data_IF_382661226817
#
_entry.id   IF_382661226817
#
_cell.length_a   1.000
_cell.length_b   1.000
_cell.length_c   1.000
_cell.angle_alpha   90.00
_cell.angle_beta   90.00
_cell.angle_gamma   90.00
#
_symmetry.space_group_name_H-M   'P 1'
#
loop_
_entity.id
_entity.type
_entity.pdbx_description
1 polymer ?
#
# COMPACT_ATOMS: atom_id res chain seq x y z
N UNK A 1 7.36 -7.72 -1.94
CA UNK A 1 6.27 -6.52 -1.98
C UNK A 1 6.80 -5.34 -2.57
N UNK A 2 6.09 -4.39 -3.74
CA UNK A 2 5.81 -3.57 -4.19
C UNK A 2 5.06 -2.73 -3.59
N UNK A 3 4.86 -1.50 -3.71
CA UNK A 3 4.37 -0.84 -2.88
C UNK A 3 4.43 0.93 -3.51
N UNK A 4 3.09 1.34 -3.22
CA UNK A 4 2.77 2.87 -3.75
C UNK A 4 2.01 3.66 -2.58
N UNK A 5 2.84 4.98 -2.25
CA UNK A 5 2.09 5.92 -1.01
C UNK A 5 1.32 6.84 -2.17
N UNK A 6 0.43 7.28 -2.35
CA UNK A 6 -0.02 8.26 -2.79
C UNK A 6 -1.39 9.35 -2.05
N UNK A 7 -0.58 10.80 -2.04
CA UNK A 7 -2.15 11.79 -1.76
C UNK A 7 -3.26 11.38 -2.04
N UNK A 8 -4.20 11.52 -1.36
CA UNK A 8 -5.16 11.19 -2.38
C UNK A 8 -6.62 12.16 -1.90
N UNK A 9 -7.68 12.69 -2.37
CA UNK A 9 -8.73 13.78 -1.53
C UNK A 9 -10.37 12.31 -1.51
N UNK A 10 -10.55 12.72 -0.31
CA UNK A 10 -11.78 11.51 -0.01
C UNK A 10 -13.03 12.91 -0.02
N UNK A 11 -13.68 12.88 -0.96
CA UNK A 11 -14.90 13.47 -1.78
C UNK A 11 -15.93 13.35 -0.31
N UNK A 12 -16.10 12.53 0.29
CA UNK A 12 -17.38 12.31 1.29
C UNK A 12 -16.76 13.66 2.74
N UNK A 13 -15.67 13.31 2.87
CA UNK A 13 -15.45 13.98 4.02
C UNK A 13 -14.31 15.23 3.91
N UNK A 14 -14.31 15.64 2.35
CA UNK A 14 -13.62 16.90 2.10
C UNK A 14 -12.20 16.87 3.11
N UNK A 15 -11.10 16.26 2.87
CA UNK A 15 -10.06 15.62 3.66
C UNK A 15 -8.75 15.11 2.35
N UNK A 16 -7.88 15.54 3.11
CA UNK A 16 -6.62 14.79 2.65
C UNK A 16 -6.08 13.45 3.03
N UNK A 17 -6.58 12.25 2.49
CA UNK A 17 -5.44 11.13 3.18
C UNK A 17 -4.75 10.52 2.50
N UNK A 18 -3.57 9.85 3.04
CA UNK A 18 -2.67 8.46 2.20
C UNK A 18 -3.05 7.61 1.75
N UNK A 19 -3.30 7.14 0.56
CA UNK A 19 -3.43 5.96 0.36
C UNK A 19 -2.31 4.91 0.08
N UNK A 20 -2.42 3.90 0.71
CA UNK A 20 -1.15 3.31 0.47
C UNK A 20 -2.01 1.89 -0.01
N UNK A 21 -0.54 1.26 -1.27
CA UNK A 21 -1.17 -0.14 -2.00
C UNK A 21 -0.04 -0.85 -1.88
N UNK A 22 -0.11 -1.91 -1.70
CA UNK A 22 1.30 -3.02 -2.17
C UNK A 22 0.78 -4.22 -2.91
N UNK A 23 1.46 -4.89 -3.49
CA UNK A 23 1.04 -5.76 -4.30
C UNK A 23 2.23 -6.92 -4.76
N UNK A 24 2.50 -7.74 -5.43
CA UNK A 24 3.16 -8.90 -5.68
C UNK A 24 4.43 -7.76 -6.93
N UNK A 25 5.46 -8.62 -7.18
CA UNK A 25 6.31 -8.38 -8.22
C UNK A 25 6.05 -9.24 -9.40
N UNK A 26 7.01 -9.24 -10.55
CA UNK A 26 7.31 -8.31 -11.33
C UNK A 26 7.15 -6.86 -11.70
N UNK A 27 5.83 -6.69 -11.46
CA UNK A 27 4.93 -5.90 -12.71
C UNK A 27 5.03 -4.46 -11.77
N UNK A 28 4.97 -3.47 -11.99
CA UNK A 28 4.50 -1.91 -12.14
C UNK A 28 3.22 -1.84 -11.25
N UNK A 29 2.89 -1.03 -11.04
CA UNK A 29 1.46 -0.51 -9.97
C UNK A 29 0.50 -0.26 -11.03
N UNK A 30 1.03 0.45 -12.38
CA UNK A 30 -0.41 1.06 -13.79
C UNK A 30 -0.82 -0.81 -14.21
N UNK A 31 0.52 -1.78 -14.47
CA UNK A 31 0.50 -2.67 -15.13
C UNK A 31 -0.39 -4.42 -14.41
N UNK A 32 0.07 -3.95 -12.81
CA UNK A 32 -0.46 -5.62 -12.33
C UNK A 32 -2.02 -4.98 -12.35
N UNK A 33 -2.64 -6.14 -12.10
CA UNK A 33 -4.24 -6.40 -11.99
C UNK A 33 -4.66 -5.90 -10.60
N UNK A 34 -6.05 -5.06 -10.85
CA UNK A 34 -6.34 -4.95 -9.42
C UNK A 34 -6.21 -6.01 -8.41
N UNK A 35 -7.13 -6.74 -8.54
CA UNK A 35 -7.03 -8.07 -7.76
C UNK A 35 -5.62 -8.86 -6.85
N UNK A 36 -5.36 -8.31 -7.73
CA UNK A 36 -3.76 -8.22 -6.55
C UNK A 36 -3.72 -6.95 -5.82
N UNK A 37 -4.23 -5.99 -5.89
CA UNK A 37 -3.43 -5.38 -4.98
C UNK A 37 -4.80 -4.76 -3.84
N UNK A 38 -3.87 -4.48 -2.33
CA UNK A 38 -4.03 -4.36 -1.08
C UNK A 38 -3.95 -3.13 -1.35
N UNK A 39 -5.29 -2.49 -0.99
CA UNK A 39 -5.23 -0.89 -0.68
C UNK A 39 -5.80 -0.80 1.07
N UNK A 40 -4.83 0.32 1.85
CA UNK A 40 -5.85 0.75 2.84
C UNK A 40 -5.56 2.66 2.35
N UNK A 41 -6.47 3.33 3.39
CA UNK A 41 -6.08 4.28 3.27
C UNK A 41 -6.16 5.19 4.76
N UNK A 42 -5.58 5.88 5.19
CA UNK A 42 -5.05 6.52 6.70
C UNK A 42 -5.62 8.44 6.44
N UNK A 43 -5.18 9.26 7.88
CA UNK A 43 -5.41 10.36 7.74
C UNK A 43 -4.45 10.90 7.20
N UNK A 44 -3.89 12.28 6.20
CA UNK A 44 -3.36 12.92 6.13
C UNK A 44 -2.63 13.77 6.99
N UNK A 45 -1.78 12.70 8.32
CA UNK A 45 -0.83 13.79 9.33
C UNK A 45 -0.04 12.93 9.38
N UNK A 46 0.79 13.46 10.87
CA UNK A 46 2.28 12.85 10.76
C UNK A 46 1.80 11.37 11.25
N UNK A 47 1.08 11.24 12.10
CA UNK A 47 0.54 9.98 12.68
C UNK A 47 0.24 9.01 11.50
N UNK A 48 -0.70 9.64 10.67
CA UNK A 48 -1.31 8.58 9.30
C UNK A 48 0.00 8.01 9.09
N UNK A 49 1.28 8.83 8.42
CA UNK A 49 2.30 8.31 7.64
C UNK A 49 2.97 6.77 8.75
N UNK A 50 3.26 7.20 9.69
CA UNK A 50 3.50 6.32 10.51
C UNK A 50 2.40 4.42 10.75
N UNK A 51 1.06 5.41 10.52
CA UNK A 51 0.01 4.36 10.30
C UNK A 51 0.14 3.32 8.71
N UNK A 52 0.86 4.21 7.94
CA UNK A 52 1.15 3.25 6.52
C UNK A 52 2.31 2.45 6.92
N UNK A 53 3.33 3.10 7.26
CA UNK A 53 4.22 2.20 7.42
C UNK A 53 4.45 1.15 8.64
N UNK A 54 3.33 1.42 9.37
CA UNK A 54 3.46 0.14 9.86
C UNK A 54 2.63 -1.20 8.91
N UNK A 55 1.34 -0.21 8.46
CA UNK A 55 0.52 -1.38 7.98
C UNK A 55 1.01 -2.24 6.73
N UNK A 56 2.46 -1.44 6.30
CA UNK A 56 3.17 -1.69 5.57
C UNK A 56 3.90 -3.24 5.69
N UNK A 57 4.65 -2.97 7.00
CA UNK A 57 5.35 -3.90 7.52
C UNK A 57 5.08 -4.97 7.95
N UNK A 58 3.62 -4.67 8.94
CA UNK A 58 2.92 -5.87 9.24
C UNK A 58 2.65 -7.46 8.31
N UNK A 59 2.43 -6.01 6.82
CA UNK A 59 1.42 -6.97 5.71
C UNK A 59 3.57 -7.47 5.02
N UNK A 60 4.08 -7.25 5.46
CA UNK A 60 4.99 -7.79 4.25
C UNK A 60 5.54 -8.86 5.67
N UNK A 61 5.78 -8.87 7.12
CA UNK A 61 5.98 -9.81 7.73
C UNK A 61 5.15 -10.86 7.77
N UNK A 62 3.59 -11.07 7.60
CA UNK A 62 2.61 -11.92 7.07
C UNK A 62 3.39 -12.76 5.97
N UNK A 63 3.87 -11.94 4.95
CA UNK A 63 3.81 -13.07 3.38
C UNK A 63 4.96 -12.83 3.26
N UNK A 64 6.18 -12.31 3.74
CA UNK A 64 7.24 -12.23 3.03
C UNK A 64 7.53 -13.29 2.71
N UNK A 65 7.27 -14.70 2.99
CA UNK A 65 7.87 -16.04 2.14
C UNK A 65 7.51 -15.78 0.41
N UNK A 66 6.12 -15.44 0.30
CA UNK A 66 5.23 -15.62 -0.86
C UNK A 66 6.08 -13.90 -1.47
N UNK A 67 6.42 -13.07 -1.25
CA UNK A 67 7.31 -12.08 -1.67
C UNK A 67 8.42 -12.40 -2.16
N UNK A 68 8.89 -13.20 -1.59
CA UNK A 68 10.60 -13.22 -1.51
C UNK A 68 10.55 -14.39 -2.95
N UNK A 69 9.78 -15.17 -2.76
CA UNK A 69 9.34 -16.70 -3.72
C UNK A 69 9.31 -15.96 -5.66
N UNK A 70 9.09 -14.45 -5.31
CA UNK A 70 8.54 -13.66 -6.71
C UNK A 70 10.14 -13.02 -7.18
N UNK A 71 11.22 -13.19 -6.36
CA UNK A 71 12.43 -12.46 -6.70
C UNK A 71 13.59 -13.60 -7.58
N UNK A 72 13.06 -14.34 -7.63
CA UNK A 72 13.79 -15.84 -8.20
C UNK A 72 13.63 -15.99 -9.51
#
# INVERSE_FOLDING_TARGET
MRYLIQKDHEEESDHDIFRATYWPGPYNFAVTDDSLKSSATFPFTEDGKLQVVDWLNENWEKEKDHFQSLLL
#
